data_IF_576827097635
#
_entry.id   IF_576827097635
#
_cell.length_a   1.000
_cell.length_b   1.000
_cell.length_c   1.000
_cell.angle_alpha   90.00
_cell.angle_beta   90.00
_cell.angle_gamma   90.00
#
_symmetry.space_group_name_H-M   'P 1'
#
loop_
_entity.id
_entity.type
_entity.pdbx_description
1 polymer ?
#
# COMPACT_ATOMS: atom_id res chain seq x y z
N UNK A 1 30.85 33.37 36.33
CA UNK A 1 29.96 33.23 35.04
C UNK A 1 30.12 31.74 34.45
N UNK A 2 28.83 31.27 35.20
CA UNK A 2 28.03 29.88 35.14
C UNK A 2 27.41 29.49 33.56
N UNK A 3 28.04 28.10 33.10
CA UNK A 3 27.41 27.87 31.59
C UNK A 3 26.24 26.90 32.49
N UNK A 4 24.99 26.79 32.27
CA UNK A 4 23.74 26.73 32.36
C UNK A 4 23.51 24.75 31.55
N UNK A 5 24.31 24.10 31.61
CA UNK A 5 24.29 22.68 31.08
C UNK A 5 22.67 22.38 31.09
N UNK A 6 21.76 22.39 30.41
CA UNK A 6 20.56 21.68 30.16
C UNK A 6 20.87 20.17 30.15
N UNK A 7 19.70 19.67 30.89
CA UNK A 7 20.10 18.05 31.30
C UNK A 7 19.19 17.57 29.28
N UNK A 8 19.83 16.48 28.81
CA UNK A 8 19.81 16.10 27.32
C UNK A 8 18.45 15.21 27.75
N UNK A 9 17.85 15.69 27.00
CA UNK A 9 16.54 14.65 26.60
C UNK A 9 16.62 12.96 26.46
N UNK A 10 15.51 12.22 26.68
CA UNK A 10 15.91 10.50 26.71
C UNK A 10 15.45 10.44 25.80
N UNK A 11 16.80 10.27 24.81
CA UNK A 11 16.62 9.45 23.02
C UNK A 11 15.04 8.45 23.25
N UNK A 12 13.80 8.14 22.49
CA UNK A 12 13.40 6.98 22.58
C UNK A 12 14.48 5.99 22.14
N UNK A 13 14.97 5.30 23.11
CA UNK A 13 15.34 3.92 23.15
C UNK A 13 14.45 2.89 22.52
N UNK A 14 13.82 2.60 21.50
CA UNK A 14 12.58 1.86 21.09
C UNK A 14 11.82 2.04 19.58
N UNK A 15 12.45 2.37 18.57
CA UNK A 15 11.69 2.73 17.62
C UNK A 15 12.50 2.28 16.27
N UNK A 16 13.69 2.13 16.22
CA UNK A 16 15.18 2.58 15.45
C UNK A 16 14.81 0.92 14.56
N UNK A 17 13.92 0.27 14.70
CA UNK A 17 13.31 -0.92 14.08
C UNK A 17 12.06 -1.00 13.33
N UNK A 18 11.79 0.54 12.95
CA UNK A 18 11.03 0.63 12.13
C UNK A 18 11.06 0.48 10.83
N UNK A 19 10.67 -0.74 9.80
CA UNK A 19 10.83 -1.51 9.01
C UNK A 19 11.69 -0.86 7.77
N UNK A 20 13.19 -1.61 7.99
CA UNK A 20 13.79 -1.17 6.81
C UNK A 20 13.71 -1.81 5.54
N UNK A 21 13.23 -0.74 4.57
CA UNK A 21 12.67 -1.45 3.16
C UNK A 21 13.97 -1.50 2.30
N UNK A 22 14.53 -2.53 2.30
CA UNK A 22 15.41 -2.59 1.15
C UNK A 22 15.69 -2.38 0.15
N UNK A 23 16.79 -2.29 -1.45
CA UNK A 23 15.44 -2.35 -2.88
C UNK A 23 15.48 -3.70 -3.01
N UNK A 24 14.26 -3.71 -3.93
CA UNK A 24 13.29 -4.64 -4.71
C UNK A 24 13.20 -4.34 -5.97
N UNK A 25 13.00 -5.41 -6.58
CA UNK A 25 12.76 -5.34 -7.94
C UNK A 25 11.33 -5.63 -8.11
N UNK A 26 10.87 -4.91 -9.29
CA UNK A 26 9.25 -4.56 -9.45
C UNK A 26 8.82 -5.83 -10.16
N UNK A 27 7.81 -6.00 -10.40
CA UNK A 27 7.22 -7.65 -10.66
C UNK A 27 5.90 -6.99 -11.49
N UNK A 28 5.65 -6.89 -12.66
CA UNK A 28 4.31 -6.92 -13.30
C UNK A 28 3.12 -8.33 -12.95
N UNK A 29 2.21 -8.14 -12.29
CA UNK A 29 1.17 -9.00 -12.21
C UNK A 29 0.51 -8.83 -13.46
N UNK A 30 0.40 -10.30 -14.03
CA UNK A 30 -0.33 -10.55 -15.46
C UNK A 30 -1.60 -11.41 -14.82
N UNK A 31 -1.92 -11.81 -13.80
CA UNK A 31 -3.37 -12.89 -13.52
C UNK A 31 -3.55 -11.68 -12.22
N UNK A 32 -5.32 -11.80 -12.35
CA UNK A 32 -5.50 -11.21 -10.73
C UNK A 32 -6.91 -12.02 -10.21
N UNK A 33 -6.63 -12.52 -9.37
CA UNK A 33 -7.62 -13.47 -9.24
C UNK A 33 -8.49 -12.72 -8.18
N UNK A 34 -10.25 -13.30 -8.37
CA UNK A 34 -11.08 -12.82 -7.58
C UNK A 34 -11.84 -13.62 -6.66
N UNK A 35 -12.71 -12.76 -5.51
CA UNK A 35 -13.71 -13.78 -5.12
C UNK A 35 -13.52 -14.74 -4.07
N UNK A 36 -12.24 -15.39 -4.26
CA UNK A 36 -11.49 -16.27 -3.01
C UNK A 36 -10.44 -15.60 -2.61
N UNK A 37 -10.00 -14.66 -2.87
CA UNK A 37 -8.38 -13.92 -2.70
C UNK A 37 -8.58 -13.46 -1.26
N UNK A 38 -7.61 -14.60 -0.47
CA UNK A 38 -7.16 -14.24 0.70
C UNK A 38 -5.61 -14.64 0.87
N UNK A 39 -4.89 -14.31 1.81
CA UNK A 39 -3.72 -14.44 1.72
C UNK A 39 -3.07 -15.95 2.06
N UNK A 40 -3.75 -17.03 2.18
CA UNK A 40 -4.00 -18.14 2.41
C UNK A 40 -3.48 -18.72 0.70
N UNK A 41 -4.54 -17.83 -0.13
CA UNK A 41 -4.83 -18.17 -1.65
C UNK A 41 -3.75 -17.60 -2.00
N UNK A 42 -2.95 -16.86 -2.06
CA UNK A 42 -1.82 -15.73 -1.90
C UNK A 42 -1.01 -17.08 -2.16
N UNK A 43 -0.68 -17.57 -0.61
CA UNK A 43 0.51 -18.64 -0.44
C UNK A 43 0.24 -20.11 -1.26
N UNK A 44 -0.85 -20.25 -1.77
CA UNK A 44 -1.06 -21.16 -2.29
C UNK A 44 -0.90 -21.11 -3.84
N UNK A 45 -1.09 -19.95 -4.33
CA UNK A 45 -0.71 -19.40 -6.18
C UNK A 45 0.88 -19.58 -6.08
N UNK A 46 1.66 -18.85 -4.98
CA UNK A 46 2.87 -19.08 -4.95
C UNK A 46 3.96 -20.53 -4.94
N UNK A 47 3.11 -21.22 -4.83
CA UNK A 47 3.37 -22.89 -4.92
C UNK A 47 2.89 -23.55 -6.65
N UNK A 48 2.41 -22.79 -7.30
CA UNK A 48 2.41 -22.85 -8.65
C UNK A 48 3.43 -22.61 -9.22
N UNK A 49 3.74 -23.66 -10.41
CA UNK A 49 5.01 -23.94 -11.44
C UNK A 49 4.96 -22.15 -12.30
N UNK A 50 5.76 -21.63 -12.73
CA UNK A 50 5.33 -20.21 -13.30
C UNK A 50 4.96 -19.60 -12.70
N UNK A 51 4.62 -19.32 -10.94
CA UNK A 51 4.56 -18.33 -10.73
C UNK A 51 5.52 -17.84 -9.57
N UNK A 52 6.12 -16.51 -9.75
CA UNK A 52 7.31 -15.75 -9.53
C UNK A 52 6.95 -15.26 -8.13
N UNK A 53 5.57 -14.47 -7.68
CA UNK A 53 4.84 -13.60 -7.01
C UNK A 53 3.55 -13.85 -6.90
N UNK A 54 3.25 -13.89 -5.97
CA UNK A 54 1.59 -13.22 -5.22
C UNK A 54 1.37 -12.01 -4.45
N UNK A 55 0.17 -11.44 -4.19
CA UNK A 55 0.10 -10.81 -2.75
C UNK A 55 -1.42 -10.58 -2.86
N UNK A 56 -1.79 -10.32 -1.90
CA UNK A 56 -3.44 -10.18 -1.48
C UNK A 56 -3.52 -8.76 -1.50
N UNK A 57 -4.26 -8.34 -1.82
CA UNK A 57 -5.19 -6.91 -1.34
C UNK A 57 -6.59 -6.91 -1.32
N UNK A 58 -6.76 -5.64 -0.18
CA UNK A 58 -8.81 -5.42 -0.56
C UNK A 58 -9.06 -4.01 -1.27
N UNK A 59 -9.58 -4.16 -2.11
CA UNK A 59 -10.32 -2.91 -2.91
C UNK A 59 -11.67 -2.52 -2.66
N UNK A 60 -12.13 -1.51 -1.71
CA UNK A 60 -13.23 -0.74 -1.57
C UNK A 60 -13.50 0.63 -1.98
N UNK A 61 -14.32 0.93 -1.93
CA UNK A 61 -14.89 2.33 -1.89
C UNK A 61 -14.76 3.59 -0.58
N UNK A 62 -14.21 4.28 -0.44
CA UNK A 62 -14.53 5.33 0.96
C UNK A 62 -14.60 6.49 0.63
N UNK A 63 -15.84 7.28 1.40
CA UNK A 63 -16.64 8.50 0.80
C UNK A 63 -15.39 9.44 1.20
N UNK A 64 -15.00 10.59 0.27
CA UNK A 64 -13.72 11.59 1.18
C UNK A 64 -13.97 12.78 -0.04
N UNK A 65 -13.94 13.84 0.76
CA UNK A 65 -14.21 15.00 0.48
C UNK A 65 -15.74 15.60 -0.30
N UNK A 66 -16.79 14.68 -0.10
CA UNK A 66 -17.66 14.30 -1.03
C UNK A 66 -17.92 13.51 -2.63
N UNK A 67 -16.99 13.12 -2.31
CA UNK A 67 -16.76 12.02 -3.44
C UNK A 67 -16.07 10.40 -3.23
N UNK A 68 -16.73 9.33 -3.93
CA UNK A 68 -16.39 7.80 -3.31
C UNK A 68 -14.90 7.69 -4.10
N UNK A 69 -14.16 7.18 -3.47
CA UNK A 69 -12.84 7.31 -3.61
C UNK A 69 -12.04 5.40 -3.19
N UNK A 70 -11.66 4.98 -4.44
CA UNK A 70 -11.25 3.49 -4.35
C UNK A 70 -10.11 3.65 -3.70
N UNK A 71 -9.87 2.55 -2.04
CA UNK A 71 -9.27 2.43 -1.64
C UNK A 71 -8.67 1.15 -1.52
N UNK A 72 -6.88 1.20 -1.66
CA UNK A 72 -6.45 -0.43 -1.64
C UNK A 72 -5.68 -0.77 -0.09
N UNK A 73 -6.25 -1.26 0.64
CA UNK A 73 -5.72 -1.92 1.62
C UNK A 73 -4.32 -2.82 0.88
N UNK A 74 -3.25 -2.98 1.79
CA UNK A 74 -1.97 -4.06 1.49
C UNK A 74 -1.21 -4.00 2.47
N UNK A 75 -0.58 -5.68 2.03
CA UNK A 75 0.76 -5.32 2.72
C UNK A 75 1.91 -4.78 2.36
N UNK A 76 2.51 -3.56 2.98
CA UNK A 76 3.29 -2.53 2.60
C UNK A 76 4.76 -3.38 1.61
N UNK A 77 5.37 -4.37 2.27
CA UNK A 77 6.60 -5.03 2.59
C UNK A 77 6.37 -5.96 1.06
N UNK A 78 5.02 -6.43 1.27
CA UNK A 78 4.77 -6.81 -0.37
C UNK A 78 4.78 -6.22 -1.77
N UNK A 79 3.44 -5.20 -1.44
CA UNK A 79 2.60 -4.78 -2.31
C UNK A 79 3.39 -3.99 -2.96
N UNK A 80 4.93 -3.30 -2.42
CA UNK A 80 5.85 -2.88 -3.30
C UNK A 80 6.55 -3.35 -4.24
N UNK A 81 6.47 -4.49 -4.29
CA UNK A 81 7.03 -5.62 -5.61
C UNK A 81 6.24 -5.13 -6.91
N UNK A 82 5.29 -4.80 -6.90
CA UNK A 82 4.02 -4.59 -7.71
C UNK A 82 3.47 -2.99 -8.37
N UNK A 83 4.47 -2.67 -7.71
CA UNK A 83 4.11 -1.30 -8.44
C UNK A 83 5.27 -0.38 -9.42
N UNK A 84 5.49 0.38 -9.78
CA UNK A 84 6.84 1.02 -10.81
C UNK A 84 7.96 0.90 -9.72
N UNK A 85 8.87 0.25 -10.20
CA UNK A 85 10.22 0.48 -9.94
C UNK A 85 10.27 1.62 -9.19
N UNK A 86 10.79 3.35 -9.58
CA UNK A 86 10.48 4.09 -8.88
C UNK A 86 9.92 4.02 -7.67
N UNK A 87 8.82 4.01 -7.89
CA UNK A 87 8.07 3.89 -6.05
C UNK A 87 8.41 2.50 -5.57
N UNK A 88 8.35 1.58 -6.03
CA UNK A 88 9.39 0.43 -5.10
C UNK A 88 10.08 0.78 -4.31
N UNK A 89 11.21 1.40 -5.19
CA UNK A 89 12.68 2.11 -4.32
C UNK A 89 12.37 3.16 -3.13
N UNK A 90 11.30 4.14 -3.32
CA UNK A 90 10.81 4.92 -2.58
C UNK A 90 10.43 4.79 -0.81
N UNK A 91 11.89 4.52 -0.26
CA UNK A 91 11.39 4.12 1.04
C UNK A 91 10.51 4.69 1.98
N UNK A 92 10.64 6.04 1.86
CA UNK A 92 9.75 6.83 2.75
C UNK A 92 8.47 6.72 2.31
N UNK A 93 7.82 6.30 0.76
CA UNK A 93 6.67 6.06 0.44
C UNK A 93 6.00 5.14 1.42
N UNK A 94 6.64 3.93 1.65
CA UNK A 94 6.49 2.56 2.29
C UNK A 94 6.53 2.85 4.08
N UNK A 95 7.30 3.47 4.15
CA UNK A 95 7.61 3.69 5.68
C UNK A 95 6.47 5.11 6.04
N UNK A 96 5.58 5.83 5.56
CA UNK A 96 4.63 6.28 5.45
C UNK A 96 3.40 5.62 5.79
N UNK A 97 3.66 4.59 4.72
CA UNK A 97 2.03 3.31 4.34
C UNK A 97 2.25 2.64 5.78
N UNK A 98 3.41 2.23 6.33
CA UNK A 98 3.36 1.44 7.79
C UNK A 98 2.89 2.53 8.72
N UNK A 99 3.32 3.65 8.98
CA UNK A 99 2.90 4.49 9.62
C UNK A 99 1.32 4.57 9.87
N UNK A 100 0.90 4.34 8.76
CA UNK A 100 -0.47 4.66 8.67
C UNK A 100 -1.09 5.38 7.40
N UNK A 101 -0.34 6.51 7.00
CA UNK A 101 -0.57 7.49 6.11
C UNK A 101 -1.21 6.65 4.66
N UNK A 102 -1.57 7.32 3.87
CA UNK A 102 -1.83 6.84 2.98
C UNK A 102 -1.32 7.80 1.59
N UNK A 103 -1.06 6.51 1.14
CA UNK A 103 -0.28 7.28 -0.28
C UNK A 103 -1.40 7.20 -1.57
N UNK A 104 -1.70 8.64 -2.25
CA UNK A 104 -2.45 8.94 -3.21
C UNK A 104 -1.79 8.20 -4.60
N UNK A 105 -2.67 8.37 -5.46
CA UNK A 105 -1.77 8.62 -6.72
C UNK A 105 -2.31 10.25 -7.25
N UNK A 106 -1.04 10.53 -8.10
CA UNK A 106 -1.19 12.08 -8.07
C UNK A 106 -2.52 12.88 -8.60
N UNK A 107 -3.24 11.93 -9.81
CA UNK A 107 -4.59 12.09 -10.29
C UNK A 107 -5.81 12.28 -8.89
N UNK A 108 -5.29 11.90 -8.26
CA UNK A 108 -6.30 11.59 -6.87
C UNK A 108 -6.18 13.13 -5.99
N UNK A 109 -4.86 12.73 -6.00
CA UNK A 109 -4.29 14.14 -5.14
C UNK A 109 -4.59 15.48 -5.63
N UNK A 110 -4.33 15.65 -7.01
CA UNK A 110 -4.67 16.61 -7.83
C UNK A 110 -6.62 16.69 -7.71
N UNK A 111 -7.54 15.91 -8.11
CA UNK A 111 -8.79 15.78 -8.19
C UNK A 111 -9.18 15.81 -6.75
N UNK A 112 -8.95 15.63 -5.54
CA UNK A 112 -9.57 15.89 -4.47
C UNK A 112 -8.58 17.11 -3.71
N UNK A 113 -7.75 17.89 -4.01
CA UNK A 113 -6.94 19.03 -3.46
C UNK A 113 -6.55 18.57 -2.20
N UNK A 114 -5.96 17.17 -2.19
CA UNK A 114 -5.43 17.02 -1.11
C UNK A 114 -4.39 16.98 -1.19
N UNK A 115 -3.47 17.32 0.04
CA UNK A 115 -2.51 18.40 -0.17
C UNK A 115 -1.49 17.49 0.79
N UNK A 116 -0.36 17.17 0.25
CA UNK A 116 0.73 16.41 0.96
C UNK A 116 0.99 16.52 2.40
N UNK A 117 0.87 15.79 3.23
CA UNK A 117 0.85 16.24 4.75
C UNK A 117 -0.26 16.57 5.55
N UNK A 118 -1.19 17.33 4.72
CA UNK A 118 -2.91 17.07 5.17
C UNK A 118 -3.10 15.93 5.43
N UNK A 119 -4.21 16.44 6.26
CA UNK A 119 -5.20 15.35 6.70
C UNK A 119 -6.82 15.46 6.37
N UNK A 120 -7.41 14.28 5.80
CA UNK A 120 -8.54 14.30 4.96
C UNK A 120 -9.54 13.86 6.27
N UNK A 121 -10.78 14.20 5.76
CA UNK A 121 -12.09 12.92 6.53
C UNK A 121 -12.20 12.00 5.24
N UNK A 122 -12.29 10.89 5.74
CA UNK A 122 -12.57 9.58 5.18
C UNK A 122 -13.46 8.81 5.69
N UNK A 123 -14.45 8.27 4.81
CA UNK A 123 -15.34 7.07 6.00
C UNK A 123 -16.40 7.65 6.32
N UNK A 124 -17.83 6.56 6.19
CA UNK A 124 -18.84 7.50 7.13
C UNK A 124 -18.70 7.86 8.03
N UNK A 125 -17.86 7.56 8.66
CA UNK A 125 -17.46 7.88 10.42
C UNK A 125 -16.53 9.36 10.23
N UNK A 126 -15.78 9.93 9.09
CA UNK A 126 -15.01 11.08 9.23
C UNK A 126 -14.21 10.71 9.74
N UNK A 127 -12.98 9.29 9.50
CA UNK A 127 -11.88 8.91 10.09
C UNK A 127 -10.68 9.79 9.72
N UNK A 128 -9.79 10.46 10.46
CA UNK A 128 -8.91 11.29 9.80
C UNK A 128 -7.80 10.49 9.34
N UNK A 129 -7.48 10.71 7.94
CA UNK A 129 -6.57 10.14 7.28
C UNK A 129 -5.50 11.48 6.88
N UNK A 130 -4.08 11.09 6.64
CA UNK A 130 -3.11 11.58 6.58
C UNK A 130 -2.63 11.23 5.09
N UNK A 131 -2.44 12.58 4.40
CA UNK A 131 -1.93 12.45 3.05
C UNK A 131 -0.27 11.94 2.83
N UNK A 132 0.19 11.29 3.08
CA UNK A 132 1.55 10.66 3.55
C UNK A 132 2.55 11.18 2.32
N UNK A 133 2.54 11.03 1.31
CA UNK A 133 2.34 10.69 -0.24
C UNK A 133 1.84 10.53 -1.66
N UNK A 134 2.24 11.12 -2.82
CA UNK A 134 1.66 10.74 -4.06
C UNK A 134 2.67 9.65 -4.37
N UNK A 135 2.16 8.88 -5.18
CA UNK A 135 2.57 7.58 -5.77
C UNK A 135 1.69 6.68 -6.78
N UNK A 136 2.62 5.93 -7.41
CA UNK A 136 1.76 5.51 -9.27
C UNK A 136 1.85 3.70 -8.01
N UNK A 137 0.49 3.47 -8.06
CA UNK A 137 0.07 2.31 -7.29
C UNK A 137 -0.08 0.78 -7.83
N UNK A 138 0.46 0.67 -8.97
CA UNK A 138 0.30 0.00 -10.32
C UNK A 138 0.66 0.42 -11.58
N UNK A 139 0.66 -0.60 -12.45
CA UNK A 139 0.18 -0.35 -14.05
C UNK A 139 -0.63 -1.61 -14.60
N UNK A 140 -1.93 -0.77 -15.13
CA UNK A 140 -2.79 0.63 -14.15
C UNK A 140 -2.75 0.66 -12.98
N UNK A 141 -3.32 1.69 -12.51
CA UNK A 141 -3.35 1.78 -11.16
C UNK A 141 -4.27 0.53 -10.43
N UNK A 142 -4.25 0.57 -9.40
CA UNK A 142 -5.19 -0.37 -8.42
C UNK A 142 -6.19 -0.02 -7.99
N UNK A 143 -5.79 1.33 -7.35
CA UNK A 143 -6.80 1.74 -6.52
C UNK A 143 -6.43 4.03 -6.87
N UNK A 144 -7.22 4.65 -6.36
CA UNK A 144 -6.97 5.62 -6.17
C UNK A 144 -6.08 6.25 -5.37
N UNK A 145 -5.87 5.34 -3.92
CA UNK A 145 -5.18 5.42 -2.32
C UNK A 145 -4.51 3.89 -2.29
N UNK A 146 -3.83 4.42 -1.67
CA UNK A 146 -3.16 2.63 -0.65
C UNK A 146 -2.78 3.19 0.59
N UNK A 147 -3.13 2.23 1.84
CA UNK A 147 -3.12 2.27 2.94
C UNK A 147 -3.03 1.05 3.26
N UNK A 148 -1.95 0.70 4.55
CA UNK A 148 -1.96 -0.80 5.54
C UNK A 148 -3.39 -1.33 5.79
N UNK A 149 -3.61 -2.00 6.27
CA UNK A 149 -4.55 -2.98 6.62
C UNK A 149 -5.34 -2.62 7.88
N UNK A 150 -4.27 -2.10 8.83
CA UNK A 150 -4.96 -1.11 9.68
C UNK A 150 -6.09 0.06 9.58
N UNK A 151 -5.02 1.02 9.39
CA UNK A 151 -5.83 1.90 8.48
C UNK A 151 -7.02 1.58 7.90
N UNK A 152 -6.74 0.81 7.15
CA UNK A 152 -8.31 0.38 5.86
C UNK A 152 -9.37 -0.62 7.06
N UNK A 153 -9.07 -0.75 8.09
CA UNK A 153 -10.33 -0.95 8.80
C UNK A 153 -10.75 0.03 10.14
N UNK A 154 -9.20 0.70 10.44
CA UNK A 154 -10.27 2.20 10.81
C UNK A 154 -11.12 2.97 9.96
N UNK A 155 -10.93 3.07 8.62
CA UNK A 155 -12.27 3.34 7.93
C UNK A 155 -13.30 2.60 7.25
N UNK A 156 -12.87 1.68 8.18
CA UNK A 156 -14.11 -0.15 7.74
C UNK A 156 -14.43 0.01 6.37
N UNK A 157 -13.24 -0.27 5.66
CA UNK A 157 -13.40 -0.79 4.44
C UNK A 157 -13.92 -1.47 3.78
N UNK A 158 -15.21 -1.65 3.23
CA UNK A 158 -15.48 -2.84 2.82
C UNK A 158 -15.10 -3.30 0.57
N UNK A 159 -14.16 -4.04 0.82
CA UNK A 159 -13.66 -4.39 -0.07
C UNK A 159 -14.15 -5.61 -0.95
N UNK A 160 -13.38 -5.52 -2.04
CA UNK A 160 -13.36 -6.78 -3.14
C UNK A 160 -12.02 -7.03 -2.75
N UNK A 161 -11.72 -8.61 -2.00
CA UNK A 161 -10.13 -8.95 -2.69
C UNK A 161 -10.01 -9.31 -3.57
N UNK A 162 -8.50 -9.04 -3.62
CA UNK A 162 -8.05 -9.56 -4.71
C UNK A 162 -6.79 -10.26 -4.84
N UNK A 163 -6.10 -11.07 -5.48
CA UNK A 163 -4.77 -11.59 -5.42
C UNK A 163 -4.37 -11.50 -6.80
N UNK A 164 -3.28 -10.34 -6.66
CA UNK A 164 -2.29 -10.12 -7.93
C UNK A 164 -1.14 -11.04 -8.19
N UNK A 165 -0.92 -12.01 -9.33
CA UNK A 165 0.25 -12.95 -9.76
C UNK A 165 1.26 -12.36 -10.63
N UNK A 166 2.59 -12.50 -10.31
CA UNK A 166 3.24 -12.37 -11.42
C UNK A 166 3.75 -13.56 -11.92
N UNK A 167 3.76 -14.19 -13.24
CA UNK A 167 4.64 -15.08 -13.82
C UNK A 167 6.10 -15.21 -13.69
N UNK A 168 6.86 -16.03 -14.24
CA UNK A 168 8.20 -15.89 -14.79
C UNK A 168 7.92 -15.97 -16.12
N UNK A 169 8.92 -14.71 -16.55
CA UNK A 169 8.68 -14.60 -18.16
C UNK A 169 8.17 -15.11 -19.46
N UNK A 170 8.89 -16.78 -19.23
CA UNK A 170 8.61 -17.60 -19.81
C UNK A 170 7.62 -18.80 -19.89
N UNK A 171 6.46 -17.91 -18.74
CA UNK A 171 5.16 -18.62 -18.15
C UNK A 171 4.23 -18.13 -19.22
N UNK A 172 3.45 -19.17 -19.57
CA UNK A 172 2.37 -18.98 -20.30
C UNK A 172 0.85 -18.70 -19.21
N UNK A 173 0.16 -17.75 -18.91
CA UNK A 173 -0.49 -17.05 -18.20
C UNK A 173 -1.82 -18.26 -18.26
N UNK A 174 -1.87 -18.63 -19.23
CA UNK A 174 -3.27 -19.77 -19.61
C UNK A 174 -2.85 -21.17 -19.00
N UNK A 175 -1.93 -21.18 -19.01
CA UNK A 175 -1.39 -22.91 -18.24
C UNK A 175 -1.82 -22.45 -16.40
N UNK A 176 -1.61 -21.52 -16.00
CA UNK A 176 -1.34 -21.52 -14.92
C UNK A 176 -2.99 -21.09 -14.23
N UNK A 177 -3.80 -21.15 -15.04
CA UNK A 177 -5.26 -20.33 -14.68
C UNK A 177 -6.08 -21.72 -14.82
N UNK A 178 -5.53 -22.80 -15.58
CA UNK A 178 -6.16 -24.15 -15.58
C UNK A 178 -6.26 -24.76 -14.55
#
# INVERSE_FOLDING_TARGET
>A
MGQLSAPAAPQPSGSVQAARFGKVKALQPRLRLRDVATDAVAERVRRIDGVTFATAIEVGRVPMKGQEVTVAAVDPRRFRRVTPQLTADEVGVWQRIVEGDAAFTHDTGTRLRAELGATVKAGAEGAALRVGAYASNGVPPVADLVVNRETAQELRLRGRRHVLVALSDDADAVAVAS
#
